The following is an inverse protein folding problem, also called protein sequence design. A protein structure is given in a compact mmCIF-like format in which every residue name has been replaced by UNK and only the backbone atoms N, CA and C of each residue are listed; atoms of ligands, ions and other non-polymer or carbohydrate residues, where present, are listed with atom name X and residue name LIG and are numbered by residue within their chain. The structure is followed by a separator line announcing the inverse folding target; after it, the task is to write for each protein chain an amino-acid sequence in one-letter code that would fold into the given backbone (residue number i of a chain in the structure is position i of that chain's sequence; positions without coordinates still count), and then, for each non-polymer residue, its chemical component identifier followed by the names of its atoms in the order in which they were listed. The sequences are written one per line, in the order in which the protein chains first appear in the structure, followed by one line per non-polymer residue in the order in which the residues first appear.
data_IF_725526252507
#
_entry.id   IF_725526252507
#
_cell.length_a   1.000
_cell.length_b   1.000
_cell.length_c   1.000
_cell.angle_alpha   90.00
_cell.angle_beta   90.00
_cell.angle_gamma   90.00
#
_symmetry.space_group_name_H-M   'P 1'
#
loop_
_entity.id
_entity.type
_entity.pdbx_description
1 polymer ?
#
# COMPACT_ATOMS: atom_id res chain seq x y z
N UNK A 1 16.93 -5.13 -28.83
CA UNK A 1 16.93 -3.80 -28.28
C UNK A 1 15.83 -3.75 -27.27
N UNK A 2 16.57 -2.68 -26.10
CA UNK A 2 15.40 -2.72 -24.74
C UNK A 2 15.42 -1.58 -24.35
N UNK A 3 14.76 -0.97 -24.35
CA UNK A 3 13.57 0.24 -23.24
C UNK A 3 12.92 0.81 -22.41
N UNK A 4 12.68 1.36 -21.63
CA UNK A 4 11.96 1.19 -20.38
C UNK A 4 10.52 2.13 -21.11
N UNK A 5 10.95 3.29 -22.00
CA UNK A 5 9.89 4.14 -22.35
C UNK A 5 9.66 4.16 -24.05
N UNK A 6 8.34 4.73 -24.66
CA UNK A 6 8.27 4.89 -25.82
C UNK A 6 8.35 6.17 -26.14
N UNK A 7 9.42 7.08 -25.93
CA UNK A 7 9.92 8.24 -26.51
C UNK A 7 11.11 8.30 -27.40
N UNK A 8 11.15 9.15 -28.73
CA UNK A 8 11.95 8.97 -29.72
C UNK A 8 13.15 8.85 -29.25
N UNK A 9 13.67 9.74 -27.97
CA UNK A 9 15.38 9.85 -27.41
C UNK A 9 15.73 8.34 -27.00
N UNK A 10 14.31 7.55 -26.38
CA UNK A 10 14.69 6.50 -25.65
C UNK A 10 15.04 5.28 -27.09
N UNK A 11 14.25 5.14 -28.08
CA UNK A 11 13.74 4.69 -29.52
C UNK A 11 15.64 4.55 -29.84
N UNK A 12 16.02 6.04 -30.03
CA UNK A 12 17.04 6.00 -30.77
C UNK A 12 18.51 5.64 -30.00
N UNK A 13 18.01 5.98 -28.92
CA UNK A 13 19.49 4.81 -27.86
C UNK A 13 19.29 3.40 -27.54
N UNK A 14 18.50 2.90 -27.87
CA UNK A 14 18.17 1.27 -27.73
C UNK A 14 18.66 0.85 -28.79
N UNK A 15 18.25 1.62 -30.41
CA UNK A 15 18.99 1.38 -31.53
C UNK A 15 20.64 1.32 -31.54
N UNK A 16 20.92 2.54 -30.96
CA UNK A 16 22.34 3.05 -31.13
C UNK A 16 22.98 1.81 -30.42
N UNK A 17 23.00 1.62 -29.74
CA UNK A 17 23.55 0.19 -28.84
C UNK A 17 22.17 -0.78 -28.37
N UNK A 18 22.66 -1.59 -29.33
CA UNK A 18 21.87 -3.03 -29.28
C UNK A 18 21.96 -3.62 -28.17
N UNK A 19 21.52 -4.58 -27.39
CA UNK A 19 22.29 -5.30 -26.76
C UNK A 19 22.24 -6.48 -27.16
N UNK A 20 22.83 -7.93 -26.59
CA UNK A 20 22.57 -9.17 -27.16
C UNK A 20 21.80 -9.78 -26.28
N UNK A 21 21.03 -10.83 -26.87
CA UNK A 21 19.73 -12.03 -26.41
C UNK A 21 20.62 -12.36 -24.72
N UNK A 22 19.96 -11.83 -23.72
CA UNK A 22 20.50 -12.90 -22.35
C UNK A 22 19.95 -13.76 -22.39
N UNK A 23 20.99 -15.30 -22.38
CA UNK A 23 20.30 -16.74 -22.25
C UNK A 23 19.64 -16.73 -21.21
N UNK A 24 20.36 -16.08 -20.12
CA UNK A 24 20.05 -16.28 -18.94
C UNK A 24 18.10 -15.68 -18.50
N UNK A 25 18.16 -14.91 -18.99
CA UNK A 25 16.90 -14.29 -19.33
C UNK A 25 15.89 -15.46 -19.87
N UNK A 26 16.62 -15.77 -20.73
CA UNK A 26 15.24 -17.09 -21.64
C UNK A 26 15.50 -18.11 -20.46
N UNK A 27 16.48 -18.79 -20.27
CA UNK A 27 16.20 -19.80 -19.19
C UNK A 27 15.93 -19.80 -17.99
N UNK A 28 16.11 -18.81 -17.57
CA UNK A 28 15.22 -17.92 -16.18
C UNK A 28 13.49 -18.29 -16.27
N UNK A 29 13.10 -17.92 -17.75
CA UNK A 29 11.70 -17.94 -17.92
C UNK A 29 11.30 -19.65 -18.35
N UNK A 30 11.69 -19.96 -19.25
CA UNK A 30 11.75 -21.29 -19.45
C UNK A 30 11.42 -22.35 -18.13
N UNK A 31 12.64 -22.51 -17.26
CA UNK A 31 12.27 -22.71 -16.11
C UNK A 31 10.82 -22.18 -15.22
N UNK A 32 10.38 -21.22 -15.24
CA UNK A 32 9.33 -20.93 -14.37
C UNK A 32 8.53 -21.60 -15.59
N UNK A 33 8.41 -21.44 -16.35
CA UNK A 33 7.03 -22.39 -17.25
C UNK A 33 6.87 -23.94 -16.91
N UNK A 34 8.44 -24.62 -16.90
CA UNK A 34 8.65 -26.17 -16.54
C UNK A 34 8.00 -26.35 -15.29
N UNK A 35 8.44 -25.55 -14.12
CA UNK A 35 7.85 -26.00 -12.74
C UNK A 35 6.39 -25.37 -12.82
N UNK A 36 5.82 -24.65 -13.53
CA UNK A 36 4.26 -24.42 -13.30
C UNK A 36 3.80 -25.50 -14.07
N UNK A 37 4.23 -25.72 -14.94
CA UNK A 37 3.48 -26.99 -15.85
C UNK A 37 3.75 -28.15 -15.20
N UNK A 38 5.20 -28.66 -14.01
CA UNK A 38 5.21 -29.78 -13.89
C UNK A 38 4.01 -29.65 -12.27
N UNK A 39 3.86 -28.75 -11.27
CA UNK A 39 2.63 -28.64 -10.30
C UNK A 39 1.62 -28.82 -11.04
N UNK A 40 0.91 -28.15 -12.14
CA UNK A 40 -0.19 -28.25 -12.77
C UNK A 40 -0.66 -29.47 -13.46
N UNK A 41 0.66 -30.19 -13.59
CA UNK A 41 -0.25 -31.43 -14.27
C UNK A 41 0.06 -32.83 -13.35
N UNK A 42 0.56 -32.44 -12.42
CA UNK A 42 1.26 -33.65 -11.51
C UNK A 42 0.48 -33.56 -10.38
N UNK A 43 -0.42 -32.57 -9.90
CA UNK A 43 -1.19 -32.43 -8.80
C UNK A 43 -2.32 -31.95 -8.87
N UNK A 44 -2.85 -31.45 -10.09
CA UNK A 44 -3.92 -31.15 -10.40
C UNK A 44 -4.53 -32.76 -10.30
N UNK A 45 -4.38 -33.59 -10.91
CA UNK A 45 -5.45 -35.17 -11.12
C UNK A 45 -5.41 -35.96 -9.88
N UNK A 46 -4.27 -35.72 -8.57
CA UNK A 46 -4.40 -35.80 -7.31
C UNK A 46 -5.77 -35.24 -6.77
N UNK A 47 -6.20 -33.94 -6.87
CA UNK A 47 -7.68 -33.27 -6.31
C UNK A 47 -8.08 -33.59 -7.03
N UNK A 48 -8.42 -34.00 -8.19
CA UNK A 48 -9.36 -34.95 -8.69
C UNK A 48 -10.10 -35.66 -7.92
N UNK A 49 -9.03 -36.53 -7.87
CA UNK A 49 -9.31 -37.92 -6.91
C UNK A 49 -9.82 -37.89 -5.65
N UNK A 50 -9.13 -36.64 -4.50
CA UNK A 50 -9.29 -36.20 -3.34
C UNK A 50 -10.15 -35.27 -3.10
N UNK A 51 -10.41 -34.31 -3.91
CA UNK A 51 -11.33 -33.12 -3.66
C UNK A 51 -12.72 -32.76 -4.44
N UNK A 52 -12.00 -32.87 -5.61
CA UNK A 52 -13.41 -32.25 -6.70
C UNK A 52 -12.92 -32.90 -8.39
N UNK A 53 -13.23 -33.34 -9.28
CA UNK A 53 -13.32 -32.84 -10.44
C UNK A 53 -13.00 -31.62 -11.17
N UNK A 54 -12.08 -31.32 -11.84
CA UNK A 54 -11.80 -30.01 -12.78
C UNK A 54 -11.26 -29.05 -11.90
N UNK A 55 -10.68 -28.97 -10.40
CA UNK A 55 -9.90 -28.59 -9.84
C UNK A 55 -8.40 -28.39 -10.34
N UNK A 56 -7.92 -26.88 -10.48
CA UNK A 56 -6.58 -26.76 -11.02
C UNK A 56 -5.87 -26.32 -9.41
N UNK A 57 -4.65 -27.36 -9.58
CA UNK A 57 -3.36 -26.53 -8.79
C UNK A 57 -2.30 -25.64 -9.59
N UNK A 58 -2.06 -24.85 -8.81
CA UNK A 58 -0.80 -23.61 -9.34
C UNK A 58 -0.08 -23.63 -8.08
N UNK A 59 1.16 -23.69 -8.85
CA UNK A 59 2.21 -23.35 -7.07
C UNK A 59 2.16 -21.78 -6.72
N UNK A 60 1.89 -20.86 -7.55
CA UNK A 60 1.96 -19.41 -6.53
C UNK A 60 0.47 -19.39 -6.20
N UNK A 61 -0.75 -20.03 -6.96
CA UNK A 61 -2.06 -19.76 -6.70
C UNK A 61 -3.24 -20.31 -5.66
N UNK A 62 -1.92 -21.84 -5.40
CA UNK A 62 -2.39 -22.44 -4.04
C UNK A 62 -2.26 -21.69 -2.98
N UNK A 63 -0.95 -20.79 -2.62
CA UNK A 63 -0.32 -20.43 -1.70
C UNK A 63 -1.19 -18.74 -1.86
N UNK A 64 -1.34 -18.02 -2.72
CA UNK A 64 -2.46 -16.96 -2.63
C UNK A 64 -3.69 -17.84 -1.72
N UNK A 65 -4.43 -18.82 -2.19
CA UNK A 65 -5.02 -18.84 -1.73
C UNK A 65 -5.01 -19.26 -0.38
N UNK A 66 -4.28 -20.06 0.83
CA UNK A 66 -3.53 -20.12 1.87
C UNK A 66 -3.96 -19.57 2.44
N UNK A 67 -3.14 -17.98 2.04
CA UNK A 67 -3.17 -16.54 2.89
C UNK A 67 -4.41 -16.24 3.08
N UNK A 68 -5.56 -16.49 1.89
CA UNK A 68 -6.62 -16.03 2.68
C UNK A 68 -8.09 -16.67 3.37
N UNK A 69 -7.26 -18.32 3.29
CA UNK A 69 -8.18 -19.30 4.10
C UNK A 69 -7.28 -18.82 5.28
N UNK A 70 -6.13 -18.73 5.63
CA UNK A 70 -5.36 -18.29 7.00
C UNK A 70 -6.15 -17.15 7.81
N UNK A 71 -6.51 -15.71 6.69
CA UNK A 71 -7.45 -14.83 7.50
C UNK A 71 -8.36 -15.06 7.83
N UNK A 72 -9.50 -16.13 6.69
CA UNK A 72 -10.61 -16.62 7.37
C UNK A 72 -10.53 -17.27 8.12
N UNK A 73 -9.51 -18.42 8.61
CA UNK A 73 -9.75 -18.97 9.50
C UNK A 73 -9.55 -17.84 11.05
N UNK A 74 -8.76 -16.78 11.07
CA UNK A 74 -8.52 -16.08 12.11
C UNK A 74 -9.74 -15.53 12.57
N UNK A 75 -10.58 -14.85 11.39
CA UNK A 75 -11.69 -14.23 11.30
C UNK A 75 -13.02 -15.31 12.48
N UNK A 76 -13.03 -16.47 11.93
CA UNK A 76 -13.63 -17.63 12.52
C UNK A 76 -13.42 -17.98 13.73
N UNK A 77 -12.13 -17.86 14.33
CA UNK A 77 -11.40 -18.38 15.50
C UNK A 77 -11.78 -17.11 16.70
N UNK A 78 -12.07 -15.62 16.14
CA UNK A 78 -12.11 -14.76 16.41
C UNK A 78 -13.35 -14.25 17.75
N UNK A 79 -13.12 -13.70 19.00
CA UNK A 79 -13.93 -14.15 19.89
C UNK A 79 -14.30 -12.44 20.18
N UNK A 80 -14.98 -12.01 20.09
CA UNK A 80 -14.85 -10.63 20.17
C UNK A 80 -14.71 -10.13 21.97
N UNK A 81 -14.35 -8.98 22.12
CA UNK A 81 -13.78 -8.66 24.09
C UNK A 81 -14.87 -7.47 23.78
N UNK A 82 -15.54 -7.53 24.45
CA UNK A 82 -16.54 -5.89 25.05
C UNK A 82 -15.41 -5.10 25.49
N UNK A 83 -15.15 -3.98 24.54
CA UNK A 83 -14.73 -2.68 25.75
C UNK A 83 -15.45 -1.29 25.61
N UNK A 84 -15.43 -0.43 26.62
CA UNK A 84 -15.84 0.77 26.12
C UNK A 84 -15.17 2.52 26.28
N UNK A 85 -14.90 3.30 25.59
CA UNK A 85 -14.60 4.37 25.66
C UNK A 85 -15.70 5.33 26.07
N UNK A 86 -14.99 6.64 27.38
CA UNK A 86 -15.80 7.50 28.01
C UNK A 86 -15.18 8.54 27.02
N UNK A 87 -16.25 9.53 26.60
CA UNK A 87 -15.95 10.71 26.16
C UNK A 87 -16.42 11.97 26.63
N UNK A 88 -15.52 13.08 26.72
CA UNK A 88 -16.17 14.31 27.29
C UNK A 88 -16.06 14.99 26.85
N UNK A 89 -17.26 16.02 26.59
CA UNK A 89 -17.03 17.05 25.48
C UNK A 89 -17.01 18.16 26.44
N UNK A 90 -16.45 18.91 26.22
CA UNK A 90 -15.83 20.31 26.74
C UNK A 90 -15.78 21.39 26.18
N UNK A 91 -15.88 22.58 26.60
CA UNK A 91 -15.21 23.97 26.19
C UNK A 91 -13.92 24.40 26.94
N UNK A 92 -13.34 24.81 25.23
CA UNK A 92 -11.52 25.75 26.06
C UNK A 92 -12.47 27.34 26.69
N UNK A 93 -11.38 27.99 27.18
CA UNK A 93 -11.41 29.31 27.50
C UNK A 93 -12.27 30.08 26.77
N UNK A 94 -12.25 30.06 25.71
CA UNK A 94 -12.50 30.88 24.27
C UNK A 94 -14.12 29.77 23.87
N UNK A 95 -14.57 29.64 24.12
CA UNK A 95 -15.87 28.59 24.45
C UNK A 95 -15.68 27.76 22.99
N UNK A 96 -14.70 27.52 22.14
CA UNK A 96 -14.73 26.45 21.44
C UNK A 96 -14.90 24.87 21.89
N UNK A 97 -15.94 24.18 20.96
CA UNK A 97 -15.73 22.26 21.70
C UNK A 97 -14.62 22.06 21.36
N UNK A 98 -14.47 20.99 22.29
CA UNK A 98 -13.57 20.42 22.52
C UNK A 98 -13.54 19.49 23.13
N UNK A 99 -13.23 18.16 22.28
CA UNK A 99 -14.22 16.36 23.00
C UNK A 99 -12.67 15.90 23.22
N UNK A 100 -12.49 15.32 24.28
CA UNK A 100 -11.78 14.20 24.96
C UNK A 100 -11.92 12.68 25.01
N UNK A 101 -10.75 11.69 25.12
CA UNK A 101 -11.03 10.31 25.58
C UNK A 101 -10.08 10.44 26.48
N UNK A 102 -11.37 9.58 27.86
CA UNK A 102 -10.63 9.17 29.33
C UNK A 102 -9.47 8.17 28.88
N UNK A 103 -7.97 8.30 28.85
CA UNK A 103 -6.66 7.79 28.67
C UNK A 103 -6.39 6.67 29.55
N UNK A 104 -7.00 7.51 31.20
CA UNK A 104 -5.86 6.34 32.35
C UNK A 104 -6.90 6.89 33.19
N UNK A 105 -7.16 6.00 34.25
CA UNK A 105 -7.58 6.24 35.63
C UNK A 105 -6.11 5.61 36.47
N UNK A 106 -6.09 6.28 37.62
CA UNK A 106 -4.89 6.42 38.40
C UNK A 106 -3.45 6.13 37.89
N UNK A 107 -3.32 6.46 36.61
CA UNK A 107 -1.88 6.41 36.01
C UNK A 107 -2.15 4.79 35.16
N UNK A 108 -3.08 4.16 35.44
CA UNK A 108 -3.38 2.93 34.35
C UNK A 108 -4.58 3.26 33.29
N UNK A 109 -4.18 2.73 32.27
CA UNK A 109 -4.88 2.62 31.04
C UNK A 109 -6.41 2.22 31.17
N UNK A 110 -7.24 3.75 30.87
CA UNK A 110 -8.60 3.17 31.10
C UNK A 110 -9.01 2.41 29.79
N UNK A 111 -9.65 1.24 30.54
CA UNK A 111 -10.15 -0.01 29.71
C UNK A 111 -11.41 -1.00 30.01
N UNK A 112 -13.09 -0.03 30.71
CA UNK A 112 -13.84 -0.75 31.09
C UNK A 112 -14.35 -1.26 30.61
N UNK A 113 -14.43 -2.59 30.64
CA UNK A 113 -14.90 -4.00 29.87
C UNK A 113 -16.37 -4.07 29.63
N UNK A 114 -17.79 -3.16 30.82
CA UNK A 114 -18.73 -3.57 30.36
C UNK A 114 -19.35 -1.95 30.87
N UNK A 115 -20.95 -2.17 30.36
CA UNK A 115 -21.47 -0.77 30.62
C UNK A 115 -21.55 -0.53 32.13
N UNK A 116 -21.61 -1.38 33.09
CA UNK A 116 -21.53 -1.13 34.99
C UNK A 116 -20.45 -0.38 35.42
N UNK A 117 -19.50 -0.69 34.97
CA UNK A 117 -17.87 -0.15 34.99
C UNK A 117 -17.68 0.86 34.51
N UNK A 118 -18.15 1.70 33.05
CA UNK A 118 -18.73 2.76 32.02
C UNK A 118 -19.43 3.83 33.04
N UNK A 119 -20.63 3.47 33.49
CA UNK A 119 -21.15 4.47 34.26
C UNK A 119 -20.91 4.97 35.78
N UNK A 120 -20.18 3.58 36.02
CA UNK A 120 -19.89 4.02 37.52
C UNK A 120 -18.72 5.04 37.24
N UNK A 121 -17.63 5.08 36.70
CA UNK A 121 -16.61 6.40 35.80
C UNK A 121 -17.19 7.97 35.27
N UNK A 122 -18.15 7.27 34.69
CA UNK A 122 -19.23 8.05 33.97
C UNK A 122 -19.52 9.05 35.48
N UNK A 123 -20.43 8.59 35.98
CA UNK A 123 -21.11 9.73 37.38
C UNK A 123 -20.03 10.50 37.98
N UNK A 124 -18.83 9.66 38.20
CA UNK A 124 -17.89 10.33 38.81
C UNK A 124 -17.54 11.50 37.89
N UNK A 125 -17.03 11.20 36.51
CA UNK A 125 -16.55 12.77 35.27
C UNK A 125 -17.62 13.59 35.10
N UNK A 126 -18.74 13.11 35.22
CA UNK A 126 -19.96 14.05 35.23
C UNK A 126 -20.06 15.33 36.25
N UNK A 127 -19.29 15.34 37.88
CA UNK A 127 -19.20 15.88 38.93
C UNK A 127 -17.58 16.55 38.93
N UNK A 128 -16.77 16.11 38.09
CA UNK A 128 -15.15 16.32 37.87
C UNK A 128 -15.15 18.28 37.46
N UNK A 129 -14.18 18.27 37.68
CA UNK A 129 -13.63 19.88 36.86
C UNK A 129 -12.56 19.29 36.00
N UNK A 130 -12.73 19.52 34.70
CA UNK A 130 -11.62 19.18 33.92
C UNK A 130 -10.67 20.63 34.02
N UNK A 131 -9.48 20.39 33.69
CA UNK A 131 -8.29 21.27 33.62
C UNK A 131 -7.14 20.60 32.83
N UNK A 132 -6.13 21.16 32.17
CA UNK A 132 -5.27 20.86 31.16
C UNK A 132 -4.35 20.78 32.30
N UNK A 133 -3.85 19.20 32.17
CA UNK A 133 -2.13 18.61 32.86
C UNK A 133 -1.50 19.28 32.36
N UNK A 134 -1.27 18.85 31.25
CA UNK A 134 -0.15 18.78 29.76
C UNK A 134 -0.56 19.44 28.70
N UNK A 135 0.29 20.21 28.09
CA UNK A 135 0.27 20.90 26.52
C UNK A 135 1.43 20.37 25.85
N UNK A 136 1.88 19.77 24.91
CA UNK A 136 2.96 19.59 23.80
C UNK A 136 2.96 19.89 22.64
N UNK A 137 3.29 20.66 22.28
CA UNK A 137 3.47 21.02 20.79
C UNK A 137 4.47 20.94 19.98
N UNK A 138 4.48 19.80 19.48
CA UNK A 138 5.70 19.03 18.73
C UNK A 138 5.41 19.54 16.72
N UNK A 139 6.76 19.89 16.36
CA UNK A 139 6.11 20.01 15.09
C UNK A 139 6.31 18.38 13.93
N UNK A 140 5.78 18.24 13.46
CA UNK A 140 5.89 16.42 12.85
C UNK A 140 6.11 17.58 11.30
N UNK A 141 6.49 16.15 10.82
CA UNK A 141 6.47 16.24 9.26
C UNK A 141 6.13 15.34 8.53
N UNK A 142 5.59 14.99 7.20
CA UNK A 142 5.13 13.73 6.26
C UNK A 142 6.07 13.62 5.26
N UNK A 143 6.83 13.04 4.86
CA UNK A 143 7.52 12.61 3.50
C UNK A 143 6.56 12.60 2.58
N UNK A 144 6.77 12.56 1.09
CA UNK A 144 6.00 11.89 0.35
C UNK A 144 6.85 10.60 -0.20
N UNK A 145 5.39 9.89 -0.52
CA UNK A 145 5.82 8.29 -1.37
C UNK A 145 6.93 8.67 -2.30
N UNK A 146 7.55 7.17 -2.32
CA UNK A 146 8.66 6.83 -3.39
C UNK A 146 7.15 6.98 -5.11
N UNK A 147 7.83 6.70 -5.75
CA UNK A 147 7.49 6.94 -7.11
C UNK A 147 6.80 5.65 -7.51
N UNK A 148 5.66 4.88 -8.21
CA UNK A 148 5.12 3.83 -8.53
C UNK A 148 5.54 2.77 -8.59
N UNK A 149 6.17 1.86 -8.34
CA UNK A 149 6.06 0.38 -9.11
C UNK A 149 4.98 -0.25 -9.23
N UNK A 150 5.04 -1.42 -10.25
CA UNK A 150 3.93 -2.24 -10.13
C UNK A 150 2.35 -2.62 -9.35
N UNK A 151 3.33 -2.84 -8.03
CA UNK A 151 2.68 -3.28 -6.71
C UNK A 151 2.24 -2.07 -6.06
N UNK A 152 2.71 -1.00 -6.02
CA UNK A 152 2.23 0.18 -4.90
C UNK A 152 1.05 0.93 -6.22
N UNK A 153 1.18 0.79 -7.74
CA UNK A 153 0.20 1.03 -8.71
C UNK A 153 -0.96 0.81 -8.30
N UNK A 154 -0.65 -0.74 -8.17
CA UNK A 154 -1.96 -1.55 -7.96
C UNK A 154 -2.67 -1.33 -6.84
N UNK A 155 -2.16 -1.40 -6.04
CA UNK A 155 -2.86 -0.93 -4.62
C UNK A 155 -3.43 0.49 -4.33
N UNK A 156 -3.19 1.67 -5.15
CA UNK A 156 -3.31 2.62 -5.23
C UNK A 156 -4.35 3.07 -5.83
N UNK A 157 -4.87 2.11 -6.91
CA UNK A 157 -5.77 2.32 -8.19
C UNK A 157 -6.66 1.70 -8.04
N UNK A 158 -6.70 0.30 -6.89
CA UNK A 158 -7.29 0.14 -5.75
C UNK A 158 -7.88 0.65 -5.12
N UNK A 159 -7.54 1.26 -4.19
CA UNK A 159 -7.87 1.91 -2.88
C UNK A 159 -8.42 3.25 -3.28
N UNK A 160 -7.91 3.87 -4.19
CA UNK A 160 -8.45 4.98 -4.53
C UNK A 160 -9.27 5.87 -6.17
N UNK A 161 -9.42 4.93 -6.66
CA UNK A 161 -10.10 4.47 -8.06
C UNK A 161 -11.35 3.37 -8.02
N UNK A 162 -11.03 2.63 -7.33
CA UNK A 162 -11.83 0.93 -7.07
C UNK A 162 -11.47 0.73 -8.42
N UNK A 163 -10.92 0.24 -8.97
CA UNK A 163 -10.02 -0.45 -9.95
C UNK A 163 -9.33 -1.88 -9.52
N UNK A 164 -10.20 -3.33 -10.12
CA UNK A 164 -9.13 -4.30 -9.91
C UNK A 164 -7.85 -4.24 -10.85
N UNK A 165 -6.97 -4.73 -10.33
CA UNK A 165 -5.70 -5.31 -10.62
C UNK A 165 -5.89 -5.72 -12.37
N UNK A 166 -6.53 -6.46 -12.77
CA UNK A 166 -6.64 -6.30 -14.23
C UNK A 166 -7.05 -5.10 -15.05
N UNK A 167 -7.88 -4.73 -14.82
CA UNK A 167 -8.43 -3.14 -15.19
C UNK A 167 -7.15 -1.97 -15.38
N UNK A 168 -6.31 -1.99 -14.30
CA UNK A 168 -5.29 -1.45 -13.83
C UNK A 168 -4.11 -1.59 -14.70
N UNK A 169 -3.37 -2.84 -14.83
CA UNK A 169 -2.75 -3.37 -15.75
C UNK A 169 -3.25 -3.48 -17.26
N UNK A 170 -4.71 -3.49 -17.73
CA UNK A 170 -4.96 -3.26 -18.92
C UNK A 170 -4.55 -1.56 -19.53
N UNK A 171 -5.30 -0.92 -18.45
CA UNK A 171 -5.31 0.53 -19.07
C UNK A 171 -3.64 1.20 -18.75
N UNK A 172 -2.86 0.63 -18.00
CA UNK A 172 -1.31 0.66 -17.75
C UNK A 172 -0.56 0.57 -19.32
N UNK A 173 -0.69 -0.72 -19.63
CA UNK A 173 -0.38 -1.01 -20.78
C UNK A 173 -0.37 -0.30 -22.23
N UNK A 174 -1.89 0.20 -22.38
CA UNK A 174 -2.20 1.26 -23.54
C UNK A 174 -1.80 2.51 -23.31
N UNK A 175 -1.59 3.09 -22.00
CA UNK A 175 -0.91 4.47 -21.62
C UNK A 175 0.96 3.89 -22.21
N UNK A 176 1.32 2.67 -21.73
CA UNK A 176 2.42 2.71 -21.98
C UNK A 176 2.64 2.62 -23.42
N UNK A 177 2.02 1.76 -24.71
CA UNK A 177 2.41 1.72 -25.47
C UNK A 177 1.86 2.81 -26.18
N UNK A 178 1.10 3.59 -25.69
CA UNK A 178 0.83 5.00 -26.47
C UNK A 178 1.33 6.35 -26.03
N UNK A 179 3.00 5.66 -25.10
CA UNK A 179 3.75 6.51 -25.17
C UNK A 179 3.44 7.68 -24.05
N UNK A 180 2.49 7.18 -22.99
CA UNK A 180 2.10 8.20 -21.83
C UNK A 180 2.98 7.78 -20.17
N UNK A 181 3.57 6.95 -20.59
CA UNK A 181 4.37 6.05 -19.23
C UNK A 181 5.30 5.74 -19.39
N UNK A 182 6.64 5.13 -18.42
CA UNK A 182 7.13 4.15 -18.40
C UNK A 182 6.84 2.93 -18.12
N UNK A 183 7.35 1.86 -18.77
CA UNK A 183 7.33 0.15 -18.43
C UNK A 183 6.40 0.40 -17.39
N UNK A 184 5.28 -0.23 -17.26
CA UNK A 184 4.70 -0.69 -15.87
C UNK A 184 4.74 -1.91 -15.30
N UNK A 185 5.57 -3.16 -15.73
CA UNK A 185 6.18 -3.82 -14.58
C UNK A 185 7.43 -3.92 -14.34
N UNK A 186 7.44 -3.20 -13.59
CA UNK A 186 8.73 -2.52 -12.83
C UNK A 186 8.44 -2.76 -11.35
N UNK A 187 9.81 -2.87 -10.55
CA UNK A 187 10.09 -3.15 -9.07
C UNK A 187 10.98 -2.32 -8.54
N UNK A 188 11.40 -1.31 -9.55
CA UNK A 188 12.46 -0.42 -9.56
C UNK A 188 11.36 0.96 -9.38
N UNK A 189 11.70 1.63 -8.04
CA UNK A 189 11.48 3.37 -7.79
C UNK A 189 12.35 4.62 -8.59
N UNK A 190 13.02 4.02 -9.10
CA UNK A 190 14.32 4.71 -9.26
C UNK A 190 13.84 5.82 -10.64
N UNK A 191 14.16 7.21 -10.34
CA UNK A 191 13.67 7.87 -11.73
C UNK A 191 14.95 8.49 -12.55
N UNK A 192 14.86 8.76 -13.81
CA UNK A 192 16.33 9.30 -14.45
C UNK A 192 16.65 10.53 -14.14
N UNK A 193 17.24 11.19 -14.39
CA UNK A 193 17.78 12.28 -14.63
C UNK A 193 16.89 13.86 -14.94
N UNK A 194 16.20 13.13 -15.95
CA UNK A 194 15.74 14.24 -16.70
C UNK A 194 14.25 13.24 -16.28
N UNK A 195 13.43 13.15 -15.99
CA UNK A 195 12.30 12.79 -15.37
C UNK A 195 12.61 13.64 -13.93
N UNK A 196 13.35 13.53 -12.87
CA UNK A 196 13.91 14.46 -11.78
C UNK A 196 13.41 15.46 -12.64
N UNK A 197 14.40 16.44 -13.07
CA UNK A 197 14.42 17.39 -13.87
C UNK A 197 12.86 17.97 -13.99
N UNK A 198 12.67 17.33 -14.86
CA UNK A 198 11.32 17.86 -15.57
C UNK A 198 10.65 17.58 -14.33
N UNK A 199 10.15 17.26 -13.10
CA UNK A 199 9.17 17.23 -12.71
C UNK A 199 9.95 18.06 -11.36
N UNK A 200 10.81 18.76 -11.60
CA UNK A 200 11.18 19.92 -10.49
C UNK A 200 11.13 21.27 -10.72
N UNK A 201 10.77 21.00 -12.28
CA UNK A 201 10.33 22.41 -12.97
C UNK A 201 9.35 22.64 -12.76
N UNK A 202 8.10 21.86 -13.03
CA UNK A 202 7.01 21.53 -13.11
C UNK A 202 6.73 21.92 -11.94
N UNK A 203 7.12 21.45 -10.47
CA UNK A 203 7.19 21.86 -9.14
C UNK A 203 7.36 23.33 -9.49
N UNK A 204 8.21 23.86 -9.82
CA UNK A 204 8.60 24.98 -9.24
C UNK A 204 7.87 26.26 -10.35
N UNK A 205 7.11 25.57 -10.67
CA UNK A 205 6.19 26.81 -12.14
C UNK A 205 4.79 26.93 -11.50
N UNK A 206 4.43 25.50 -10.91
CA UNK A 206 3.32 25.65 -10.92
C UNK A 206 3.04 25.75 -9.00
N UNK A 207 3.58 24.92 -8.49
CA UNK A 207 3.46 25.57 -6.75
C UNK A 207 4.77 26.45 -6.52
N UNK A 208 5.50 26.62 -6.89
CA UNK A 208 6.43 27.43 -6.56
C UNK A 208 7.75 27.19 -5.22
N UNK A 209 9.03 27.64 -5.08
CA UNK A 209 9.94 26.95 -4.22
C UNK A 209 9.71 26.70 -2.94
N UNK A 210 8.68 27.30 -1.97
CA UNK A 210 8.25 26.66 -1.03
C UNK A 210 7.67 24.83 -1.49
N UNK A 211 7.52 24.65 -2.28
CA UNK A 211 7.17 23.20 -2.59
C UNK A 211 7.95 22.36 -3.07
N UNK A 212 9.36 23.26 -3.46
CA UNK A 212 10.58 22.35 -4.48
C UNK A 212 11.11 22.20 -3.31
N UNK A 213 11.95 20.81 -2.98
CA UNK A 213 12.90 20.40 -2.19
C UNK A 213 14.11 20.88 -2.90
N UNK A 214 15.52 21.44 -1.95
CA UNK A 214 16.06 22.41 -2.22
C UNK A 214 17.00 21.06 -2.82
N UNK A 215 17.09 19.95 -2.58
CA UNK A 215 17.47 18.88 -3.42
C UNK A 215 16.54 17.87 -3.98
N UNK A 216 17.19 17.07 -5.02
CA UNK A 216 16.65 15.98 -5.64
C UNK A 216 15.83 14.67 -4.81
N UNK A 217 15.00 14.30 -4.70
CA UNK A 217 14.54 13.31 -3.73
C UNK A 217 15.04 12.31 -4.59
N UNK A 218 15.80 11.32 -4.20
CA UNK A 218 16.30 9.67 -4.24
C UNK A 218 15.41 8.82 -3.95
N UNK A 219 15.07 7.78 -4.65
CA UNK A 219 14.34 6.70 -4.32
C UNK A 219 14.60 5.50 -4.96
N UNK A 220 15.44 4.49 -4.10
CA UNK A 220 16.00 3.45 -4.27
C UNK A 220 17.56 3.33 -4.76
N UNK A 221 18.03 2.44 -4.39
CA UNK A 221 19.49 2.33 -4.72
C UNK A 221 19.68 1.50 -5.67
#
# INVERSE_FOLDING_TARGET
VVFNEITKNAIQQAFEKPGELSIDGVNAQQARRFMDRVVGFMVSPLLWKKVARGLSAGRVQSVAVKLLVERERQIKAFVPEEFWDIHADTKTKDKADFRLQVAQKDGVAFKPVNEAETQVATAVLEKARYEVCKREDRPTSSKPSAPFITSTLQQAASTRLGYGVKKTMMLAQRLYEAGYITYMRTDSTNLSSEAVETVRGFIGEEYGDAYLPAKANVYGS
#
